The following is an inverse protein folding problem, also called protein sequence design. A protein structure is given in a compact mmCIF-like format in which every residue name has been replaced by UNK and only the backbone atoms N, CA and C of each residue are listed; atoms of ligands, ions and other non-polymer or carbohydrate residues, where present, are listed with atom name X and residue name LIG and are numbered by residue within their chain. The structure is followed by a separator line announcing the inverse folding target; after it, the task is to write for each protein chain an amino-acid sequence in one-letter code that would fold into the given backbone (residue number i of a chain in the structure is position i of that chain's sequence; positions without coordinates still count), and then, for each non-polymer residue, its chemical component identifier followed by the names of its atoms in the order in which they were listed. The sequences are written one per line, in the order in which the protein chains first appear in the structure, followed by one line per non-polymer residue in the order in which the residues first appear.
data_IF_231156037340
#
_entry.id   IF_231156037340
#
_cell.length_a   1.000
_cell.length_b   1.000
_cell.length_c   1.000
_cell.angle_alpha   90.00
_cell.angle_beta   90.00
_cell.angle_gamma   90.00
#
_symmetry.space_group_name_H-M   'P 1'
#
loop_
_entity.id
_entity.type
_entity.pdbx_description
1 polymer ?
#
# COMPACT_ATOMS: atom_id res chain seq x y z
N UNK A 1 -30.79 -5.82 -10.72
CA UNK A 1 -31.47 -6.60 -9.50
C UNK A 1 -32.63 -5.26 -8.80
N UNK A 2 -33.84 -6.04 -8.44
CA UNK A 2 -34.62 -4.32 -7.87
C UNK A 2 -34.28 -4.72 -6.49
N UNK A 3 -33.63 -3.89 -5.60
CA UNK A 3 -33.30 -4.17 -4.54
C UNK A 3 -34.72 -4.26 -3.42
N UNK A 4 -34.73 -4.87 -2.80
CA UNK A 4 -35.51 -5.67 -1.54
C UNK A 4 -35.73 -5.09 -0.41
N UNK A 5 -36.55 -4.47 -0.05
CA UNK A 5 -36.64 -4.02 1.87
C UNK A 5 -36.14 -4.57 2.81
N UNK A 6 -35.54 -4.95 3.44
CA UNK A 6 -35.35 -6.02 4.35
C UNK A 6 -34.95 -5.73 5.63
N UNK A 7 -36.07 -6.11 6.91
CA UNK A 7 -36.48 -5.77 8.14
C UNK A 7 -36.13 -7.02 9.07
N UNK A 8 -35.90 -8.45 8.85
CA UNK A 8 -35.20 -9.04 9.78
C UNK A 8 -33.57 -8.72 9.75
N UNK A 9 -32.68 -9.47 10.93
CA UNK A 9 -31.69 -8.82 11.53
C UNK A 9 -30.40 -9.89 10.69
N UNK A 10 -31.27 -11.28 10.58
CA UNK A 10 -30.57 -12.39 10.30
C UNK A 10 -30.22 -12.45 9.05
N UNK A 11 -31.82 -12.34 8.10
CA UNK A 11 -31.71 -12.10 6.97
C UNK A 11 -30.61 -11.34 6.57
N UNK A 12 -30.31 -10.26 7.22
CA UNK A 12 -29.29 -8.95 7.01
C UNK A 12 -28.21 -9.64 6.91
N UNK A 13 -28.04 -10.03 7.68
CA UNK A 13 -26.42 -11.23 8.12
C UNK A 13 -26.42 -11.69 6.80
N UNK A 14 -27.00 -12.70 6.72
CA UNK A 14 -26.59 -14.02 5.57
C UNK A 14 -26.48 -13.50 4.43
N UNK A 15 -27.10 -12.16 3.43
CA UNK A 15 -26.94 -11.66 2.34
C UNK A 15 -26.16 -10.55 2.56
N UNK A 16 -25.09 -10.47 3.62
CA UNK A 16 -23.82 -9.70 3.70
C UNK A 16 -23.17 -10.43 3.50
N UNK A 17 -22.67 -11.53 4.03
CA UNK A 17 -22.08 -12.86 3.86
C UNK A 17 -21.94 -13.08 2.60
N UNK A 18 -22.77 -12.85 1.62
CA UNK A 18 -22.92 -13.20 0.18
C UNK A 18 -22.56 -11.71 -0.76
N UNK A 19 -22.17 -10.87 -0.45
CA UNK A 19 -21.63 -9.71 -0.83
C UNK A 19 -22.82 -8.95 -1.69
N UNK A 20 -24.34 -9.34 -1.47
CA UNK A 20 -25.19 -8.24 -1.91
C UNK A 20 -25.80 -7.38 -1.46
N UNK A 21 -25.36 -5.97 -2.89
CA UNK A 21 -26.17 -4.78 -2.31
C UNK A 21 -27.50 -4.64 -2.06
N UNK A 22 -27.96 -4.10 -0.95
CA UNK A 22 -28.95 -3.62 -0.55
C UNK A 22 -30.05 -2.38 -0.07
N UNK A 23 -30.68 -1.91 -0.20
CA UNK A 23 -31.34 -0.64 0.16
C UNK A 23 -31.70 -0.03 1.37
N UNK A 24 -30.91 0.27 2.20
CA UNK A 24 -31.15 0.34 3.73
C UNK A 24 -31.86 1.42 4.23
N UNK A 25 -32.48 2.42 3.08
CA UNK A 25 -32.87 3.61 3.68
C UNK A 25 -33.86 3.73 4.50
N UNK A 26 -34.61 2.70 5.08
CA UNK A 26 -35.72 2.71 6.04
C UNK A 26 -35.56 1.26 7.39
N UNK A 27 -34.45 0.56 7.15
CA UNK A 27 -34.52 -0.07 8.49
C UNK A 27 -34.57 0.78 9.63
N UNK A 28 -35.36 -0.17 11.03
CA UNK A 28 -35.68 0.00 12.01
C UNK A 28 -34.61 -0.56 13.04
N UNK A 29 -33.47 -1.49 12.47
CA UNK A 29 -32.37 -2.18 13.16
C UNK A 29 -31.24 -1.08 13.64
N UNK A 30 -31.44 -1.87 15.41
CA UNK A 30 -30.80 -0.56 15.96
C UNK A 30 -29.71 -1.10 16.19
N UNK A 31 -28.61 -1.49 15.31
CA UNK A 31 -27.44 -2.00 14.92
C UNK A 31 -27.34 -2.52 13.17
N UNK A 32 -26.87 -1.10 12.74
CA UNK A 32 -26.64 -1.54 11.38
C UNK A 32 -24.97 -2.35 11.36
N UNK A 33 -24.49 -3.56 11.15
CA UNK A 33 -23.25 -3.87 10.75
C UNK A 33 -23.30 -4.23 9.46
N UNK A 34 -23.31 -2.81 8.67
CA UNK A 34 -22.45 -2.74 8.36
C UNK A 34 -20.60 -2.37 8.99
N UNK A 35 -20.41 -3.60 9.15
CA UNK A 35 -18.84 -2.94 9.38
C UNK A 35 -18.23 -2.22 8.29
N UNK A 36 -17.72 -1.17 8.84
CA UNK A 36 -16.18 -0.28 7.70
C UNK A 36 -15.65 -1.45 7.16
N UNK A 37 -15.39 -1.98 5.56
CA UNK A 37 -13.99 -2.49 5.52
C UNK A 37 -13.07 -2.64 5.85
N UNK A 38 -12.21 -3.71 6.59
CA UNK A 38 -11.06 -4.08 7.79
C UNK A 38 -10.55 -3.29 6.74
N UNK A 39 -10.06 -1.78 6.74
CA UNK A 39 -9.16 -1.74 5.84
C UNK A 39 -7.43 -1.38 6.10
N UNK A 40 -6.67 -2.41 4.90
CA UNK A 40 -5.21 -2.38 5.59
C UNK A 40 -4.41 -1.52 5.62
N UNK A 41 -4.46 -1.23 6.77
CA UNK A 41 -3.23 0.54 6.74
C UNK A 41 -1.85 -0.13 6.34
N UNK A 42 -1.54 0.76 6.03
CA UNK A 42 0.59 0.77 5.76
C UNK A 42 1.20 0.92 7.20
N UNK A 43 0.70 1.62 8.24
CA UNK A 43 0.74 0.75 9.95
C UNK A 43 1.01 -0.87 10.65
N UNK A 44 -0.45 -1.19 9.34
CA UNK A 44 -1.03 -2.43 9.62
C UNK A 44 0.69 -3.67 8.59
N UNK A 45 0.25 -2.97 7.66
CA UNK A 45 1.39 -3.35 6.45
C UNK A 45 2.72 -3.59 7.08
N UNK A 46 3.39 -2.32 7.81
CA UNK A 46 4.67 -2.57 8.60
C UNK A 46 4.73 -3.10 10.13
N UNK A 47 3.30 -3.82 10.99
CA UNK A 47 3.20 -4.02 11.86
C UNK A 47 3.60 -6.23 10.98
N UNK A 48 2.73 -6.36 9.87
CA UNK A 48 2.97 -7.81 9.37
C UNK A 48 4.27 -7.76 9.04
N UNK A 49 4.86 -6.94 8.12
CA UNK A 49 6.35 -7.27 8.50
C UNK A 49 7.06 -7.31 9.04
N UNK A 50 7.13 -6.52 10.13
CA UNK A 50 8.31 -6.79 11.22
C UNK A 50 8.08 -8.44 11.88
N UNK A 51 6.75 -8.86 11.82
CA UNK A 51 6.65 -10.62 12.07
C UNK A 51 7.62 -11.21 11.44
N UNK A 52 8.44 -10.95 10.23
CA UNK A 52 9.30 -11.58 10.10
C UNK A 52 10.71 -11.46 9.64
N UNK A 53 10.88 -10.13 10.28
CA UNK A 53 12.32 -9.35 10.73
C UNK A 53 13.42 -10.61 11.86
N UNK A 54 14.58 -10.94 11.10
CA UNK A 54 15.30 -11.38 12.22
C UNK A 54 15.99 -10.86 12.99
N UNK A 55 16.04 -9.50 13.43
CA UNK A 55 16.51 -8.27 14.47
C UNK A 55 15.35 -7.40 14.55
N UNK A 56 15.19 -6.61 15.17
CA UNK A 56 13.94 -5.17 15.52
C UNK A 56 15.29 -4.20 16.36
N UNK A 57 16.35 -4.62 16.16
CA UNK A 57 17.57 -3.68 16.44
C UNK A 57 17.58 -2.53 15.72
N UNK A 58 17.70 -1.58 15.60
CA UNK A 58 17.49 -0.38 14.97
C UNK A 58 18.43 -0.16 13.27
N UNK A 59 20.03 -0.53 13.94
CA UNK A 59 21.05 -0.56 13.34
C UNK A 59 21.03 -1.77 12.16
N UNK A 60 20.86 -2.86 12.97
CA UNK A 60 20.10 -4.25 12.05
C UNK A 60 19.29 -4.09 10.67
N UNK A 61 17.97 -3.26 11.65
CA UNK A 61 17.01 -2.57 10.36
C UNK A 61 16.95 -1.63 9.72
N UNK A 62 18.19 -0.98 10.14
CA UNK A 62 18.58 0.28 8.77
C UNK A 62 19.76 -0.75 7.66
N UNK A 63 20.19 -1.36 7.98
CA UNK A 63 21.26 -1.78 7.19
C UNK A 63 20.92 -2.75 6.38
N UNK A 64 19.79 -4.15 7.02
CA UNK A 64 19.00 -4.70 6.11
C UNK A 64 18.14 -4.19 5.03
N UNK A 65 17.46 -3.11 5.57
CA UNK A 65 16.81 -2.19 4.82
C UNK A 65 17.28 -1.99 3.56
N UNK A 66 18.35 -0.86 4.02
CA UNK A 66 18.93 -0.24 2.66
C UNK A 66 19.58 -1.38 1.74
N UNK A 67 20.30 -2.72 2.07
CA UNK A 67 21.00 -3.22 1.26
C UNK A 67 19.73 -4.27 0.38
N UNK A 68 18.70 -4.33 0.92
CA UNK A 68 17.63 -5.18 0.62
C UNK A 68 17.03 -4.97 -0.31
N UNK A 69 16.54 -3.07 -0.15
CA UNK A 69 16.10 -2.12 -0.93
C UNK A 69 16.70 -2.20 -2.56
N UNK A 70 18.60 -2.40 -2.75
CA UNK A 70 19.39 -2.20 -3.53
C UNK A 70 19.18 -3.55 -3.89
N UNK A 71 18.60 -4.71 -3.59
CA UNK A 71 18.89 -5.69 -4.21
C UNK A 71 17.73 -5.87 -4.93
N UNK A 72 16.64 -6.37 -4.31
CA UNK A 72 14.98 -5.79 -4.95
C UNK A 72 14.78 -5.07 -5.77
N UNK A 73 14.83 -3.97 -6.10
CA UNK A 73 14.99 -2.88 -6.70
C UNK A 73 15.77 -3.42 -8.37
N UNK A 74 17.41 -4.68 -7.98
CA UNK A 74 17.96 -4.33 -8.95
C UNK A 74 17.55 -5.78 -9.95
N UNK A 75 16.45 -6.38 -8.85
CA UNK A 75 15.52 -7.67 -9.33
C UNK A 75 14.32 -7.22 -10.39
N UNK A 76 13.42 -6.06 -9.74
CA UNK A 76 12.92 -5.65 -10.66
C UNK A 76 13.48 -5.17 -12.15
N UNK A 77 14.63 -4.36 -12.05
CA UNK A 77 15.21 -3.78 -13.40
C UNK A 77 15.54 -4.74 -14.04
N UNK A 78 16.11 -5.78 -13.50
CA UNK A 78 16.39 -7.38 -14.40
C UNK A 78 15.40 -7.83 -14.96
N UNK A 79 14.10 -7.84 -14.30
CA UNK A 79 12.79 -8.27 -15.16
C UNK A 79 12.59 -7.54 -16.36
N UNK A 80 12.59 -6.17 -16.55
CA UNK A 80 12.57 -5.48 -17.31
C UNK A 80 13.51 -5.32 -18.28
N UNK A 81 14.64 -5.42 -18.14
CA UNK A 81 16.40 -5.19 -18.90
C UNK A 81 15.57 -6.51 -19.95
N UNK A 82 15.39 -7.55 -19.04
CA UNK A 82 15.56 -9.02 -19.78
C UNK A 82 14.44 -8.81 -20.99
N UNK A 83 12.91 -8.30 -20.66
CA UNK A 83 11.91 -8.22 -21.28
C UNK A 83 12.43 -7.24 -22.65
N UNK A 84 13.40 -6.51 -22.51
CA UNK A 84 13.03 -5.40 -23.58
C UNK A 84 14.50 -5.40 -24.51
N UNK A 85 15.71 -6.24 -23.83
CA UNK A 85 16.81 -6.46 -24.59
C UNK A 85 17.17 -7.76 -24.86
N UNK A 86 16.56 -8.94 -24.12
CA UNK A 86 16.89 -10.14 -24.32
C UNK A 86 15.98 -11.17 -25.12
N UNK A 87 15.16 -10.39 -25.17
CA UNK A 87 13.62 -11.11 -25.95
C UNK A 87 12.69 -12.04 -25.07
N UNK A 88 12.67 -12.07 -23.66
CA UNK A 88 12.03 -12.28 -22.96
C UNK A 88 10.39 -11.86 -22.51
N UNK A 89 9.76 -12.80 -22.26
CA UNK A 89 8.09 -12.30 -21.90
C UNK A 89 8.49 -11.63 -21.33
N UNK A 90 7.59 -10.55 -20.95
CA UNK A 90 7.50 -9.40 -19.51
C UNK A 90 6.24 -10.26 -18.54
N UNK A 91 6.86 -10.91 -17.65
CA UNK A 91 6.19 -11.36 -16.32
C UNK A 91 5.64 -10.24 -15.22
N UNK A 92 4.50 -10.72 -15.42
CA UNK A 92 3.55 -8.94 -14.31
C UNK A 92 3.91 -9.76 -12.90
N UNK A 93 3.23 -11.00 -12.84
CA UNK A 93 3.87 -11.71 -11.19
C UNK A 93 4.75 -11.92 -10.45
N UNK A 94 5.74 -11.40 -11.29
CA UNK A 94 7.57 -11.55 -10.95
C UNK A 94 7.67 -10.14 -10.42
N UNK A 95 7.35 -9.00 -11.41
CA UNK A 95 7.37 -7.87 -10.88
C UNK A 95 6.80 -7.54 -9.57
N UNK A 96 5.58 -7.75 -9.77
CA UNK A 96 4.82 -7.71 -8.54
C UNK A 96 5.17 -8.55 -7.40
N UNK A 97 6.17 -9.71 -7.21
CA UNK A 97 6.77 -10.04 -6.08
C UNK A 97 7.46 -9.07 -5.84
N UNK A 98 8.44 -8.72 -6.67
CA UNK A 98 9.70 -8.32 -6.45
C UNK A 98 9.44 -6.79 -5.90
N UNK A 99 8.35 -6.27 -6.17
CA UNK A 99 7.91 -4.80 -5.79
C UNK A 99 7.19 -5.19 -4.51
N UNK A 100 6.66 -6.21 -3.98
CA UNK A 100 6.52 -6.64 -2.54
C UNK A 100 7.44 -6.94 -1.38
N UNK A 101 8.67 -7.55 -2.33
CA UNK A 101 9.73 -7.15 -1.21
C UNK A 101 10.49 -5.69 -1.32
N UNK A 102 10.63 -4.93 -2.18
CA UNK A 102 11.22 -3.46 -2.00
C UNK A 102 9.97 -3.04 -0.78
N UNK A 103 9.09 -3.15 -1.10
CA UNK A 103 7.72 -2.76 0.25
C UNK A 103 8.06 -3.23 1.31
N UNK A 104 8.65 -4.43 1.50
CA UNK A 104 8.69 -5.16 2.86
C UNK A 104 10.03 -4.57 3.86
N UNK A 105 11.33 -4.29 2.45
CA UNK A 105 12.51 -3.50 2.97
C UNK A 105 12.51 -1.84 3.27
N UNK A 106 11.39 -1.55 2.67
CA UNK A 106 10.88 0.34 2.93
C UNK A 106 10.14 -0.22 4.33
N UNK A 107 9.30 -1.06 4.58
CA UNK A 107 8.41 -1.50 6.12
C UNK A 107 9.53 -1.20 7.26
N UNK A 108 10.76 -2.49 6.99
CA UNK A 108 11.67 -2.23 7.82
C UNK A 108 12.54 -1.17 7.87
N UNK A 109 12.67 -0.52 7.46
CA UNK A 109 13.61 0.58 7.07
C UNK A 109 12.97 1.67 7.86
N UNK A 110 11.99 2.25 7.80
CA UNK A 110 10.83 3.03 7.99
C UNK A 110 11.01 3.18 9.99
N UNK A 111 10.91 1.52 10.40
CA UNK A 111 10.80 0.94 11.97
C UNK A 111 12.55 1.55 12.56
N UNK A 112 13.54 1.12 11.30
CA UNK A 112 14.93 1.30 12.03
C UNK A 112 15.51 2.74 12.19
N UNK A 113 14.45 3.91 11.39
CA UNK A 113 14.76 5.08 11.38
C UNK A 113 13.90 5.41 12.69
N UNK A 114 13.04 4.49 13.11
CA UNK A 114 11.96 5.50 14.42
C UNK A 114 10.78 5.98 13.51
N UNK A 115 10.09 5.32 12.41
CA UNK A 115 9.70 6.43 11.86
C UNK A 115 8.38 5.33 11.27
N UNK A 116 7.09 5.54 11.35
CA UNK A 116 6.24 4.62 11.10
C UNK A 116 5.86 4.54 9.68
N UNK A 117 5.22 3.59 8.46
CA UNK A 117 5.40 3.73 7.36
C UNK A 117 4.23 4.94 7.16
N UNK A 118 3.23 4.86 7.43
CA UNK A 118 2.24 5.51 7.29
C UNK A 118 2.69 6.97 6.93
N UNK A 119 3.68 7.37 8.27
CA UNK A 119 4.05 8.95 8.06
C UNK A 119 5.10 8.91 7.09
N UNK A 120 5.90 8.29 6.49
CA UNK A 120 6.39 8.18 5.15
C UNK A 120 5.75 8.33 3.90
N UNK A 121 4.78 7.69 4.14
CA UNK A 121 4.20 7.62 2.27
C UNK A 121 3.11 9.07 2.57
N UNK A 122 2.99 9.63 3.82
CA UNK A 122 2.18 11.20 3.70
C UNK A 122 3.06 11.95 3.53
N UNK A 123 4.26 12.02 4.21
CA UNK A 123 5.79 13.02 4.20
C UNK A 123 5.46 13.10 1.90
N UNK A 124 5.63 11.64 1.75
CA UNK A 124 5.65 12.13 0.50
C UNK A 124 4.71 12.18 -0.52
N UNK A 125 3.60 12.58 0.19
CA UNK A 125 2.38 12.57 -0.60
C UNK A 125 1.98 14.30 -0.44
N UNK A 126 2.00 15.13 0.45
CA UNK A 126 2.58 16.39 0.93
C UNK A 126 3.14 16.90 -0.29
N UNK A 127 4.81 16.21 -0.29
CA UNK A 127 5.50 16.85 -0.85
C UNK A 127 5.48 16.98 -2.29
N UNK A 128 4.30 15.88 -2.90
CA UNK A 128 4.34 15.53 -4.28
C UNK A 128 3.12 16.29 -4.44
N UNK A 129 2.27 17.15 -3.60
CA UNK A 129 1.28 17.63 -3.63
C UNK A 129 1.69 19.38 -3.85
N UNK A 130 2.63 19.54 -3.13
CA UNK A 130 3.28 21.24 -2.75
C UNK A 130 3.62 20.95 -4.44
N UNK A 131 4.27 20.51 -4.92
CA UNK A 131 5.45 20.46 -6.49
C UNK A 131 4.34 20.44 -7.43
N UNK A 132 3.23 19.56 -7.33
CA UNK A 132 2.74 19.21 -8.79
C UNK A 132 0.87 19.34 -8.29
N UNK A 133 0.29 20.24 -7.97
CA UNK A 133 -0.63 20.69 -7.32
C UNK A 133 -2.01 20.05 -8.26
N UNK A 134 -1.74 20.22 -9.44
CA UNK A 134 -2.56 20.16 -10.43
C UNK A 134 -2.24 18.42 -11.55
N UNK A 135 -1.63 17.94 -10.61
CA UNK A 135 -0.61 16.73 -11.23
C UNK A 135 0.63 17.34 -11.79
N UNK A 136 0.89 16.13 -12.73
CA UNK A 136 2.93 16.18 -12.87
C UNK A 136 2.96 17.32 -14.46
N UNK A 137 3.68 18.46 -14.22
CA UNK A 137 4.33 19.08 -15.24
C UNK A 137 5.53 19.20 -15.43
N UNK A 138 6.05 18.80 -16.48
CA UNK A 138 7.54 18.94 -16.77
C UNK A 138 8.15 19.89 -16.75
N UNK A 139 7.72 21.14 -17.01
CA UNK A 139 8.44 22.55 -16.52
C UNK A 139 8.71 22.70 -14.95
N UNK A 140 7.84 22.64 -14.44
CA UNK A 140 7.60 22.37 -13.01
C UNK A 140 8.84 21.56 -12.25
N UNK A 141 8.90 20.23 -13.20
CA UNK A 141 9.87 19.44 -12.71
C UNK A 141 11.34 20.06 -13.06
N UNK A 142 11.98 20.35 -14.28
CA UNK A 142 12.80 21.24 -14.48
C UNK A 142 13.00 22.58 -13.62
N UNK A 143 12.19 22.86 -13.77
CA UNK A 143 12.39 24.28 -12.42
C UNK A 143 12.37 24.26 -10.82
N UNK A 144 12.25 22.25 -10.32
CA UNK A 144 12.59 23.06 -8.84
C UNK A 144 12.83 24.06 -8.23
N UNK A 145 12.35 24.48 -7.13
CA UNK A 145 13.21 25.07 -6.30
C UNK A 145 13.22 24.18 -5.60
N UNK A 146 15.26 23.47 -4.57
CA UNK A 146 15.43 22.90 -4.16
C UNK A 146 14.65 23.43 -2.67
N UNK A 147 13.99 22.86 -2.43
CA UNK A 147 13.96 22.96 -0.59
C UNK A 147 14.43 21.66 -0.13
N UNK A 148 16.05 22.79 -0.13
CA UNK A 148 16.67 21.51 0.94
C UNK A 148 16.06 21.33 2.25
N UNK A 149 15.71 20.51 3.04
CA UNK A 149 15.46 20.22 4.29
C UNK A 149 16.95 20.53 5.55
#
# INVERSE_FOLDING_TARGET
MNKRQISDANECEQLAERGIDKECSGCSCSVCIAQEPKTFSPNEYQKAALRTANSLKSEDLILNGILGLCGETGEVSDHIKKNLFQGHEFDVDKVVNELGDVCWYIAILAKGLNVDLETVMKRNVEKLIKRYPDGFAAEKSIHRRDEHD
#
